data_IF_840702843408
#
_entry.id   IF_840702843408
#
_cell.length_a   1.000
_cell.length_b   1.000
_cell.length_c   1.000
_cell.angle_alpha   90.00
_cell.angle_beta   90.00
_cell.angle_gamma   90.00
#
_symmetry.space_group_name_H-M   'P 1'
#
loop_
_entity.id
_entity.type
_entity.pdbx_description
1 polymer ?
#
# COMPACT_ATOMS: atom_id res chain seq x y z
N UNK A 1 15.11 17.03 31.24
CA UNK A 1 16.62 17.42 30.96
C UNK A 1 17.38 16.72 29.59
N UNK A 2 17.50 17.19 28.79
CA UNK A 2 18.31 16.30 27.59
C UNK A 2 19.74 15.22 28.00
N UNK A 3 20.09 13.96 27.82
CA UNK A 3 21.18 13.20 28.88
C UNK A 3 21.70 13.06 27.61
N UNK A 4 21.61 13.15 26.44
CA UNK A 4 22.49 12.63 25.24
C UNK A 4 23.01 13.80 24.91
N UNK A 5 22.85 15.11 25.14
CA UNK A 5 23.27 16.75 24.17
C UNK A 5 24.65 17.18 23.73
N UNK A 6 25.16 16.52 25.04
CA UNK A 6 27.08 16.54 24.77
C UNK A 6 27.66 14.94 24.33
N UNK A 7 26.76 14.17 24.04
CA UNK A 7 27.26 12.97 23.29
C UNK A 7 27.48 13.17 21.61
N UNK A 8 28.49 12.18 21.47
CA UNK A 8 28.86 12.48 19.77
C UNK A 8 28.74 11.13 19.46
N UNK A 9 27.94 10.91 18.35
CA UNK A 9 27.86 9.02 17.97
C UNK A 9 28.34 9.10 16.20
N UNK A 10 28.65 8.08 16.34
CA UNK A 10 29.59 8.09 14.60
C UNK A 10 28.47 6.98 13.81
N UNK A 11 27.79 6.45 14.58
CA UNK A 11 26.91 5.44 13.69
C UNK A 11 25.20 5.33 14.13
N UNK A 12 24.48 4.69 13.52
CA UNK A 12 23.05 4.82 14.06
C UNK A 12 22.65 3.57 15.17
N UNK A 13 23.54 2.37 14.92
CA UNK A 13 23.93 1.51 16.16
C UNK A 13 24.39 2.47 17.19
N UNK A 14 25.25 2.99 17.45
CA UNK A 14 25.56 3.72 18.99
C UNK A 14 24.34 4.43 19.41
N UNK A 15 23.57 4.94 18.79
CA UNK A 15 22.73 5.98 19.33
C UNK A 15 21.84 5.19 19.93
N UNK A 16 21.16 4.53 19.35
CA UNK A 16 20.39 3.31 19.06
C UNK A 16 20.68 2.51 20.32
N UNK A 17 21.32 2.08 20.84
CA UNK A 17 21.73 1.45 22.42
C UNK A 17 22.15 2.70 23.01
N UNK A 18 22.46 3.51 22.97
CA UNK A 18 22.24 4.20 24.08
C UNK A 18 20.61 4.75 24.67
N UNK A 19 19.81 5.05 23.64
CA UNK A 19 18.74 5.02 23.52
C UNK A 19 17.92 4.00 24.74
N UNK A 20 18.26 2.56 24.37
CA UNK A 20 17.89 2.09 25.14
C UNK A 20 18.34 1.58 26.24
N UNK A 21 19.43 2.18 26.85
CA UNK A 21 19.81 2.01 27.95
C UNK A 21 18.92 3.10 29.14
N UNK A 22 19.09 4.24 28.43
CA UNK A 22 17.96 5.30 28.42
C UNK A 22 16.88 5.16 28.88
N UNK A 23 16.14 3.98 28.09
CA UNK A 23 14.60 3.56 28.17
C UNK A 23 14.49 2.52 29.26
N UNK A 24 15.69 1.82 29.41
CA UNK A 24 15.52 0.87 30.28
C UNK A 24 15.83 1.96 32.23
N UNK A 25 16.48 2.58 32.36
CA UNK A 25 16.34 3.19 33.10
C UNK A 25 15.57 4.15 33.35
N UNK A 26 14.77 5.00 32.54
CA UNK A 26 13.03 5.51 32.58
C UNK A 26 12.19 5.07 33.12
N UNK A 27 12.19 3.65 32.37
CA UNK A 27 10.88 2.57 32.32
C UNK A 27 11.09 2.19 34.24
N UNK A 28 12.30 1.50 34.86
CA UNK A 28 12.62 1.15 36.17
C UNK A 28 12.53 2.27 37.12
N UNK A 29 12.35 4.02 36.56
CA UNK A 29 12.51 5.07 37.99
C UNK A 29 11.39 5.27 38.43
N UNK A 30 11.62 4.91 39.64
CA UNK A 30 9.95 5.26 40.07
C UNK A 30 9.21 6.45 40.31
N UNK A 31 8.21 6.43 40.15
CA UNK A 31 7.63 7.92 39.52
C UNK A 31 6.76 8.86 41.20
N UNK A 32 7.42 9.95 40.94
CA UNK A 32 7.23 10.71 42.26
C UNK A 32 5.76 11.37 42.12
N UNK A 33 4.81 11.19 41.15
CA UNK A 33 3.34 11.66 41.50
C UNK A 33 2.31 10.76 42.26
N UNK A 34 2.05 11.61 43.34
CA UNK A 34 1.34 11.67 44.30
C UNK A 34 0.64 10.48 44.21
N UNK A 35 -0.52 10.08 42.72
CA UNK A 35 -1.41 9.00 42.58
C UNK A 35 -1.22 7.68 42.33
N UNK A 36 0.33 7.58 42.13
CA UNK A 36 1.03 6.45 41.47
C UNK A 36 2.61 6.50 41.84
N UNK A 37 2.12 7.08 43.22
CA UNK A 37 3.71 7.25 44.06
C UNK A 37 3.79 5.99 44.22
N UNK A 38 5.40 5.51 44.01
CA UNK A 38 6.13 4.33 44.94
C UNK A 38 6.01 3.46 43.21
N UNK A 39 5.67 3.35 42.16
CA UNK A 39 5.87 2.30 40.99
C UNK A 39 6.42 3.00 40.13
N UNK A 40 7.24 2.23 39.29
CA UNK A 40 7.83 2.45 38.29
C UNK A 40 6.58 2.25 36.84
N UNK A 41 7.33 2.67 35.85
CA UNK A 41 6.63 2.50 34.83
C UNK A 41 6.40 0.81 34.23
N UNK A 42 7.47 0.27 34.36
CA UNK A 42 8.05 -1.26 34.16
C UNK A 42 6.42 -1.80 35.12
N UNK A 43 6.88 -1.67 36.33
CA UNK A 43 5.57 -2.23 37.16
C UNK A 43 4.22 -2.03 37.32
N UNK A 44 4.08 -0.85 36.95
CA UNK A 44 2.61 -0.36 36.27
C UNK A 44 2.08 -0.97 35.12
N UNK A 45 3.09 -1.60 33.73
CA UNK A 45 3.18 -2.36 32.88
C UNK A 45 2.72 -3.83 33.08
N UNK A 46 3.28 -4.02 33.90
CA UNK A 46 3.36 -5.42 34.25
C UNK A 46 1.94 -6.09 34.97
N UNK A 47 1.64 -4.77 35.60
CA UNK A 47 -0.07 -5.17 36.70
C UNK A 47 -0.95 -4.65 35.78
N UNK A 48 -1.12 -3.71 35.18
CA UNK A 48 -2.35 -3.20 34.67
C UNK A 48 -2.20 -3.17 33.08
N UNK A 49 -1.23 -3.25 32.08
CA UNK A 49 -1.25 -3.41 30.94
C UNK A 49 -1.36 -4.50 29.86
N UNK A 50 0.03 -5.37 30.95
CA UNK A 50 0.28 -6.58 30.45
C UNK A 50 -1.43 -7.48 30.57
N UNK A 51 -2.08 -7.49 31.38
CA UNK A 51 -2.74 -8.74 31.01
C UNK A 51 -4.56 -8.08 30.37
N UNK A 52 -4.08 -6.60 29.88
CA UNK A 52 -5.36 -6.71 29.14
C UNK A 52 -4.88 -6.48 27.39
N UNK A 53 -3.76 -6.59 27.53
CA UNK A 53 -3.04 -7.15 26.27
C UNK A 53 -3.59 -8.02 25.60
N UNK A 54 -3.81 -7.81 23.90
CA UNK A 54 -4.09 -8.71 23.08
C UNK A 54 -2.76 -9.61 22.69
N UNK A 55 -3.32 -10.79 22.15
CA UNK A 55 -1.85 -11.93 21.64
C UNK A 55 -1.38 -10.42 20.44
N UNK A 56 -0.15 -10.66 20.17
CA UNK A 56 0.52 -10.21 19.29
C UNK A 56 0.19 -10.32 18.17
N UNK A 57 -0.97 -9.72 16.90
CA UNK A 57 -0.94 -10.66 15.22
C UNK A 57 -0.02 -11.13 14.71
N UNK A 58 -0.74 -11.63 13.95
CA UNK A 58 0.40 -13.16 13.34
C UNK A 58 0.61 -12.06 12.35
N UNK A 59 0.06 -10.95 11.48
CA UNK A 59 0.52 -10.54 10.47
C UNK A 59 1.29 -9.29 11.07
N UNK A 60 2.21 -8.62 10.54
CA UNK A 60 2.89 -7.30 10.63
C UNK A 60 2.57 -6.01 10.30
N UNK A 61 2.48 -4.73 11.40
CA UNK A 61 1.70 -3.49 10.63
C UNK A 61 1.85 -3.52 9.06
N UNK A 62 1.53 -3.04 8.60
CA UNK A 62 1.68 -2.75 7.21
C UNK A 62 1.43 -0.99 7.07
N UNK A 63 2.60 -0.36 7.34
CA UNK A 63 2.10 1.51 6.23
C UNK A 63 1.07 1.55 5.19
N UNK A 64 0.04 2.12 5.73
CA UNK A 64 -0.65 2.48 3.99
C UNK A 64 -0.31 3.70 3.95
N UNK A 65 0.36 4.46 2.79
CA UNK A 65 0.67 5.68 2.19
C UNK A 65 -1.22 6.12 1.54
N UNK A 66 -1.96 6.84 1.99
CA UNK A 66 -3.07 7.18 0.99
C UNK A 66 -2.48 8.69 0.41
N UNK A 67 -2.83 8.97 -0.93
CA UNK A 67 -2.88 10.35 -1.90
C UNK A 67 -3.86 9.93 -2.89
N UNK A 68 -4.30 11.22 -3.24
CA UNK A 68 -4.86 11.18 -4.17
C UNK A 68 -4.64 11.56 -5.59
N UNK A 69 -5.22 10.84 -6.73
CA UNK A 69 -5.09 10.52 -7.52
C UNK A 69 -5.79 10.99 -8.61
N UNK A 70 -5.45 10.93 -9.77
CA UNK A 70 -6.23 11.62 -10.90
C UNK A 70 -6.22 10.52 -12.39
N UNK A 71 -7.66 10.27 -12.70
CA UNK A 71 -7.58 9.46 -13.38
C UNK A 71 -7.27 9.72 -15.16
N UNK A 72 -6.15 9.36 -15.86
CA UNK A 72 -5.86 10.06 -16.98
C UNK A 72 -7.01 9.10 -18.44
N UNK A 73 -6.66 10.00 -19.08
CA UNK A 73 -7.79 9.93 -20.48
C UNK A 73 -7.62 8.45 -21.04
N UNK A 74 -6.68 7.38 -20.51
CA UNK A 74 -6.66 6.00 -21.11
C UNK A 74 -6.91 5.06 -20.06
N UNK A 75 -7.99 5.65 -18.93
CA UNK A 75 -8.50 4.73 -17.82
C UNK A 75 -7.26 4.60 -16.90
N UNK A 76 -5.68 5.06 -16.58
CA UNK A 76 -5.31 4.62 -15.76
C UNK A 76 -4.92 5.52 -14.83
N UNK A 77 -4.35 5.16 -13.39
CA UNK A 77 -3.75 6.43 -12.53
C UNK A 77 -2.25 6.15 -12.16
N UNK A 78 -1.24 6.89 -12.05
CA UNK A 78 0.03 7.24 -11.80
C UNK A 78 0.12 6.52 -10.58
N UNK A 79 0.90 5.47 -10.35
CA UNK A 79 1.70 5.57 -8.98
C UNK A 79 2.57 4.96 -9.01
N UNK A 80 3.91 5.61 -8.09
CA UNK A 80 5.29 5.46 -8.52
C UNK A 80 6.02 4.74 -9.87
N UNK A 81 5.71 5.87 -10.60
CA UNK A 81 5.96 5.71 -11.85
C UNK A 81 5.18 4.25 -12.85
N UNK A 82 4.21 3.87 -12.28
CA UNK A 82 3.68 2.70 -12.82
C UNK A 82 2.04 3.07 -13.41
N UNK A 83 1.51 2.70 -14.00
CA UNK A 83 0.18 2.84 -14.41
C UNK A 83 -1.33 1.37 -13.92
N UNK A 84 -2.11 1.70 -12.97
CA UNK A 84 -2.59 1.11 -13.06
C UNK A 84 -4.55 1.71 -13.66
N UNK A 85 -4.51 0.58 -14.59
CA UNK A 85 -6.21 0.53 -15.09
C UNK A 85 -7.48 0.61 -13.83
N UNK A 86 -8.97 1.52 -14.07
CA UNK A 86 -9.50 1.76 -12.81
C UNK A 86 -10.61 1.73 -14.30
N UNK A 87 -12.03 1.46 -13.85
CA UNK A 87 -13.04 1.23 -14.61
C UNK A 87 -13.28 2.81 -15.49
N UNK A 88 -13.76 2.63 -16.83
CA UNK A 88 -13.66 3.73 -17.72
C UNK A 88 -14.62 4.30 -17.18
N UNK A 89 -15.63 4.46 -16.56
CA UNK A 89 -16.73 5.05 -16.12
C UNK A 89 -16.40 6.62 -15.53
N UNK A 90 -14.75 6.38 -14.59
CA UNK A 90 -14.31 7.02 -14.15
C UNK A 90 -13.27 8.00 -14.48
N UNK A 91 -13.36 8.11 -15.95
CA UNK A 91 -12.44 8.79 -16.53
C UNK A 91 -12.09 10.18 -16.55
N UNK A 92 -11.35 11.36 -15.70
CA UNK A 92 -10.94 12.33 -15.35
C UNK A 92 -11.35 12.57 -13.92
N UNK A 93 -12.00 11.69 -13.14
CA UNK A 93 -12.26 11.32 -11.80
C UNK A 93 -10.89 11.60 -11.03
N UNK A 94 -11.20 12.67 -9.82
CA UNK A 94 -10.30 12.04 -8.42
C UNK A 94 -10.50 10.44 -7.66
N UNK A 95 -9.41 10.15 -7.52
CA UNK A 95 -9.44 8.84 -6.35
C UNK A 95 -8.54 9.28 -5.75
N UNK A 96 -8.79 8.12 -4.35
CA UNK A 96 -8.07 7.38 -3.38
C UNK A 96 -6.76 6.76 -3.74
N UNK A 97 -5.53 6.45 -3.47
CA UNK A 97 -4.91 5.41 -3.92
C UNK A 97 -4.40 5.26 -2.59
N UNK A 98 -4.26 3.94 -2.17
CA UNK A 98 -3.92 3.54 -0.62
C UNK A 98 -2.64 2.19 -1.35
N UNK A 99 -1.61 2.64 -0.83
CA UNK A 99 -0.46 1.85 -1.30
C UNK A 99 -0.33 1.59 0.40
N UNK A 100 -0.41 0.39 0.36
CA UNK A 100 0.34 -0.47 1.42
C UNK A 100 0.78 -2.04 1.12
N UNK A 101 1.94 -2.37 1.64
CA UNK A 101 2.84 -3.12 1.02
C UNK A 101 3.29 -3.59 -0.28
N UNK A 102 2.72 -4.54 -0.63
CA UNK A 102 2.41 -5.45 -1.92
C UNK A 102 1.33 -5.09 -2.87
N UNK A 103 0.52 -3.99 -2.12
CA UNK A 103 -0.88 -3.96 -3.09
C UNK A 103 -1.18 -2.13 -2.96
N UNK A 104 -1.69 -2.15 -4.23
CA UNK A 104 -2.54 -0.84 -4.48
C UNK A 104 -4.14 -1.01 -4.80
N UNK A 105 -4.91 -0.06 -4.06
CA UNK A 105 -6.34 0.05 -3.47
C UNK A 105 -6.47 1.02 -4.15
N UNK A 106 -7.43 1.53 -5.20
CA UNK A 106 -8.03 2.53 -5.36
C UNK A 106 -9.27 2.77 -4.78
N UNK A 107 -10.05 4.00 -4.56
CA UNK A 107 -11.21 4.41 -3.97
C UNK A 107 -11.63 5.71 -4.69
N UNK A 108 -13.24 5.25 -5.15
CA UNK A 108 -14.32 6.10 -5.38
C UNK A 108 -14.75 6.74 -3.85
N UNK A 109 -14.77 8.15 -3.44
CA UNK A 109 -15.90 8.18 -1.95
C UNK A 109 -15.87 7.45 -1.37
N UNK A 110 -15.00 6.64 -0.64
CA UNK A 110 -14.67 5.54 0.02
C UNK A 110 -15.11 4.15 -0.51
N UNK A 111 -15.62 4.06 -1.93
CA UNK A 111 -15.96 2.46 -1.97
C UNK A 111 -14.51 2.13 -3.46
N UNK A 112 -14.16 0.77 -2.84
CA UNK A 112 -13.15 0.11 -3.39
C UNK A 112 -13.38 -0.08 -5.05
N UNK A 113 -12.88 0.85 -5.82
CA UNK A 113 -12.86 0.40 -7.28
C UNK A 113 -12.30 -0.21 -8.38
N UNK A 114 -10.57 -0.23 -7.76
CA UNK A 114 -9.87 -1.55 -8.14
C UNK A 114 -8.81 -1.59 -7.23
N UNK A 115 -7.99 -3.14 -7.29
CA UNK A 115 -6.75 -3.70 -6.23
C UNK A 115 -5.68 -4.13 -7.49
N UNK A 116 -4.89 -3.43 -7.02
CA UNK A 116 -3.43 -4.20 -8.24
C UNK A 116 -2.38 -4.94 -6.92
N UNK A 117 -1.60 -5.51 -7.51
CA UNK A 117 -0.46 -6.17 -7.17
C UNK A 117 0.53 -4.43 -7.36
N UNK A 118 1.24 -4.31 -6.60
CA UNK A 118 1.61 -3.24 -6.24
C UNK A 118 3.15 -3.17 -7.17
N UNK A 119 3.50 -2.74 -8.47
CA UNK A 119 4.85 -2.66 -9.19
C UNK A 119 5.76 -1.57 -8.59
N UNK A 120 6.87 -1.41 -8.50
CA UNK A 120 7.71 -0.87 -8.20
C UNK A 120 9.35 -0.43 -9.49
N UNK A 121 8.32 -0.68 -10.81
CA UNK A 121 9.01 -0.26 -11.94
C UNK A 121 7.81 0.06 -13.00
N UNK A 122 8.83 1.23 -14.32
CA UNK A 122 7.59 1.71 -14.79
C UNK A 122 6.78 0.48 -15.67
N UNK A 123 5.92 0.93 -15.70
CA UNK A 123 4.88 -0.25 -16.51
C UNK A 123 3.40 0.03 -16.32
N UNK A 124 2.31 -0.76 -16.99
CA UNK A 124 1.01 -0.44 -17.15
C UNK A 124 0.78 -1.84 -16.47
N UNK A 125 -0.39 -2.22 -15.60
CA UNK A 125 -0.93 -3.19 -15.09
C UNK A 125 -2.64 -2.98 -15.50
N UNK A 126 -3.09 -3.62 -16.37
CA UNK A 126 -4.10 -3.45 -17.35
C UNK A 126 -4.76 -4.49 -16.86
N UNK A 127 -6.58 -4.15 -16.76
CA UNK A 127 -7.29 -5.11 -16.51
C UNK A 127 -7.96 -5.10 -17.24
N UNK A 128 -8.92 -5.90 -17.69
CA UNK A 128 -9.85 -6.16 -19.30
C UNK A 128 -11.20 -5.43 -18.67
N UNK A 129 -11.57 -5.66 -17.80
CA UNK A 129 -12.54 -5.61 -16.88
C UNK A 129 -12.58 -3.83 -16.67
N UNK A 130 -11.66 -3.21 -16.97
CA UNK A 130 -11.91 -1.99 -16.66
C UNK A 130 -12.07 -1.00 -17.82
N UNK A 131 -11.83 -2.20 -19.32
CA UNK A 131 -11.80 -1.23 -20.32
C UNK A 131 -12.99 -1.08 -21.11
N UNK A 132 -13.39 0.15 -21.85
CA UNK A 132 -14.52 0.06 -22.92
C UNK A 132 -15.15 -1.19 -23.07
N UNK A 133 -16.21 -1.25 -23.86
CA UNK A 133 -16.76 -2.51 -24.46
C UNK A 133 -16.04 -2.95 -25.69
N UNK A 134 -16.07 -1.82 -26.72
CA UNK A 134 -15.22 -1.48 -27.78
C UNK A 134 -14.12 -2.04 -27.40
N UNK A 135 -13.17 -1.31 -26.80
CA UNK A 135 -11.74 -1.42 -26.89
C UNK A 135 -11.43 -2.83 -26.15
N UNK A 136 -12.36 -3.58 -25.60
CA UNK A 136 -12.36 -4.95 -25.03
C UNK A 136 -12.66 -6.03 -26.14
N UNK A 137 -13.52 -5.83 -27.25
CA UNK A 137 -13.55 -6.35 -28.28
C UNK A 137 -12.33 -6.07 -29.03
N UNK A 138 -11.59 -5.19 -29.29
CA UNK A 138 -10.87 -5.02 -30.03
C UNK A 138 -8.84 -5.60 -29.43
N UNK A 139 -9.20 -5.32 -27.81
CA UNK A 139 -8.07 -6.21 -27.40
C UNK A 139 -7.81 -7.73 -27.32
N UNK A 140 -8.62 -8.09 -27.88
CA UNK A 140 -9.05 -9.73 -28.15
C UNK A 140 -8.78 -10.49 -29.78
N UNK A 141 -8.50 -9.52 -30.69
CA UNK A 141 -7.67 -9.19 -32.08
C UNK A 141 -6.23 -9.69 -31.93
N UNK A 142 -6.32 -11.14 -31.39
CA UNK A 142 -4.44 -11.64 -31.78
C UNK A 142 -4.18 -11.62 -32.83
N UNK A 143 -2.57 -11.44 -33.24
CA UNK A 143 -2.43 -12.06 -35.02
C UNK A 143 -3.11 -13.32 -35.30
N UNK A 144 -3.11 -14.43 -34.82
CA UNK A 144 -3.97 -15.71 -34.56
C UNK A 144 -5.24 -15.57 -35.01
N UNK A 145 -5.81 -14.34 -34.63
CA UNK A 145 -7.42 -14.60 -34.38
C UNK A 145 -7.69 -13.80 -36.20
N UNK A 146 -6.57 -12.75 -35.99
CA UNK A 146 -6.58 -12.00 -37.40
C UNK A 146 -6.63 -12.77 -38.81
N UNK A 147 -5.88 -14.01 -38.43
CA UNK A 147 -5.24 -15.18 -39.51
C UNK A 147 -6.48 -16.11 -39.56
N UNK A 148 -7.43 -16.78 -38.79
CA UNK A 148 -8.66 -17.30 -38.50
C UNK A 148 -9.68 -16.65 -39.00
N UNK A 149 -9.82 -15.23 -38.84
CA UNK A 149 -10.86 -14.53 -39.66
C UNK A 149 -10.51 -14.47 -41.16
N UNK A 150 -9.36 -14.06 -41.57
CA UNK A 150 -9.05 -13.97 -43.13
C UNK A 150 -8.98 -15.33 -43.43
N UNK A 151 -8.71 -16.11 -43.35
CA UNK A 151 -9.00 -17.93 -43.64
C UNK A 151 -10.56 -18.19 -43.52
N UNK A 152 -11.40 -17.84 -42.72
CA UNK A 152 -12.52 -17.72 -42.95
C UNK A 152 -13.69 -16.92 -44.09
N UNK A 153 -12.69 -16.02 -44.23
CA UNK A 153 -13.69 -14.68 -45.54
C UNK A 153 -13.17 -15.61 -46.53
N UNK A 154 -11.75 -16.14 -46.64
CA UNK A 154 -10.91 -16.61 -47.77
C UNK A 154 -12.09 -17.98 -48.16
N UNK A 155 -12.21 -18.89 -47.65
CA UNK A 155 -13.18 -20.08 -47.62
C UNK A 155 -14.11 -19.50 -47.60
N UNK A 156 -14.83 -18.62 -47.75
CA UNK A 156 -16.54 -18.02 -47.91
C UNK A 156 -16.41 -17.78 -49.36
N UNK A 157 -15.07 -16.70 -49.89
CA UNK A 157 -14.52 -16.70 -51.27
C UNK A 157 -14.55 -16.90 -52.53
N UNK A 158 -13.99 -18.49 -52.04
CA UNK A 158 -13.67 -19.48 -53.06
C UNK A 158 -14.39 -21.04 -53.13
N UNK A 159 -15.93 -21.11 -52.59
CA UNK A 159 -16.80 -21.62 -52.42
C UNK A 159 -18.08 -21.66 -53.85
N UNK A 160 -17.49 -21.77 -54.92
CA UNK A 160 -18.69 -21.89 -55.71
C UNK A 160 -18.10 -22.48 -56.90
#
# INVERSE_FOLDING_TARGET
MARIRHEIFYSLASLNQRIRELLERLNNKIMQKLKLGGYSRAELFIQLDKPALKPLPEASYSYTLVKKVRVHADYHVEIDKHYYSVPCSLLGQQLEAWISGELVRLFNQGQEVAVHPRKRTYGYSTRNEHMPEAHRQHATWTPERLLEWAFSEWLWAHRQ
#
